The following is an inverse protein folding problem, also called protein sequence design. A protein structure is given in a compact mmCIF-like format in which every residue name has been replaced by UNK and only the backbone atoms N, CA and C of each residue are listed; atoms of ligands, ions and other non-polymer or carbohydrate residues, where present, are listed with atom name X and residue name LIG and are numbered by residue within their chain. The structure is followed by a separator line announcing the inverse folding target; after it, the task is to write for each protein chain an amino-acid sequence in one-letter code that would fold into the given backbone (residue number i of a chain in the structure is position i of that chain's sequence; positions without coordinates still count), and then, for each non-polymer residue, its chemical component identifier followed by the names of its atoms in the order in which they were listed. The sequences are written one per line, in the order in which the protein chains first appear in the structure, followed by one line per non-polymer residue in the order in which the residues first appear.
data_IF_762837986239
#
_entry.id   IF_762837986239
#
_cell.length_a   1.000
_cell.length_b   1.000
_cell.length_c   1.000
_cell.angle_alpha   90.00
_cell.angle_beta   90.00
_cell.angle_gamma   90.00
#
_symmetry.space_group_name_H-M   'P 1'
#
loop_
_entity.id
_entity.type
_entity.pdbx_description
1 polymer ?
#
# COMPACT_ATOMS: atom_id res chain seq x y z
N UNK A 1 58.53 51.33 -5.61
CA UNK A 1 58.12 49.91 -6.69
C UNK A 1 57.60 49.18 -5.50
N UNK A 2 55.55 49.21 -5.58
CA UNK A 2 55.02 48.95 -4.48
C UNK A 2 54.56 47.80 -5.17
N UNK A 3 54.79 46.58 -5.08
CA UNK A 3 53.91 45.31 -5.13
C UNK A 3 52.79 44.80 -4.42
N UNK A 4 51.68 44.74 -5.21
CA UNK A 4 50.25 45.01 -5.15
C UNK A 4 49.57 43.15 -4.97
N UNK A 5 49.44 42.27 -4.28
CA UNK A 5 49.10 40.83 -4.05
C UNK A 5 48.17 40.60 -5.12
N UNK A 6 47.57 39.56 -6.23
CA UNK A 6 46.28 39.79 -6.37
C UNK A 6 45.13 39.06 -5.62
N UNK A 7 44.19 39.48 -5.19
CA UNK A 7 42.99 39.07 -4.50
C UNK A 7 42.51 37.54 -5.44
N UNK A 8 42.69 36.35 -4.44
CA UNK A 8 41.99 35.12 -5.25
C UNK A 8 40.46 35.52 -4.44
N UNK A 9 39.62 35.75 -5.13
CA UNK A 9 38.01 35.61 -4.98
C UNK A 9 37.57 33.69 -4.89
N UNK A 10 37.27 33.49 -3.51
CA UNK A 10 36.92 31.88 -3.31
C UNK A 10 35.46 32.21 -3.68
N UNK A 11 35.16 31.58 -4.69
CA UNK A 11 33.19 31.56 -5.05
C UNK A 11 32.88 30.53 -3.97
N UNK A 12 32.17 30.69 -3.14
CA UNK A 12 31.64 29.83 -2.06
C UNK A 12 30.31 28.72 -2.96
N UNK A 13 30.53 27.81 -3.79
CA UNK A 13 29.45 26.98 -4.27
C UNK A 13 28.51 26.83 -3.04
N UNK A 14 27.15 27.48 -2.94
CA UNK A 14 26.09 26.78 -1.94
C UNK A 14 25.41 25.84 -2.68
N UNK A 15 25.47 24.88 -2.47
CA UNK A 15 24.81 23.26 -2.93
C UNK A 15 23.38 23.50 -2.38
N UNK A 16 22.50 24.02 -2.40
CA UNK A 16 21.49 24.12 -2.39
C UNK A 16 20.70 22.19 -2.42
N UNK A 17 21.15 21.69 -1.22
CA UNK A 17 20.04 20.39 -1.12
C UNK A 17 18.56 21.26 -0.72
N UNK A 18 18.44 20.11 -1.93
CA UNK A 18 17.10 20.11 -2.18
C UNK A 18 16.33 18.64 -1.17
N UNK A 19 15.29 19.25 -0.76
CA UNK A 19 14.88 17.97 -0.17
C UNK A 19 13.99 17.18 -0.92
N UNK A 20 14.53 15.42 -1.07
CA UNK A 20 13.74 14.70 -1.70
C UNK A 20 12.56 14.06 -1.31
N UNK A 21 11.42 14.93 -0.75
CA UNK A 21 9.98 14.87 -0.50
C UNK A 21 9.19 14.70 -1.19
N UNK A 22 9.73 14.52 -3.00
CA UNK A 22 8.60 14.78 -4.01
C UNK A 22 8.33 12.61 -3.88
N UNK A 23 8.70 11.65 -3.86
CA UNK A 23 8.58 10.70 -4.08
C UNK A 23 6.88 9.46 -3.27
N UNK A 24 7.13 10.69 -2.31
CA UNK A 24 5.82 9.91 -1.28
C UNK A 24 4.58 9.89 -1.92
N UNK A 25 4.17 10.57 -2.67
CA UNK A 25 2.52 10.34 -3.25
C UNK A 25 2.29 9.98 -4.32
N UNK A 26 3.29 9.24 -5.21
CA UNK A 26 3.09 8.33 -6.61
C UNK A 26 2.43 6.98 -6.30
N UNK A 27 1.39 6.90 -6.10
CA UNK A 27 0.37 5.45 -5.61
C UNK A 27 1.48 4.22 -6.40
N UNK A 28 2.08 4.15 -7.66
CA UNK A 28 2.70 3.07 -8.34
C UNK A 28 3.77 2.85 -7.92
N UNK A 29 4.33 3.44 -7.12
CA UNK A 29 6.02 3.38 -6.47
C UNK A 29 5.69 2.97 -4.34
N UNK A 30 4.62 2.61 -4.16
CA UNK A 30 4.82 2.01 -2.97
C UNK A 30 4.77 0.41 -3.24
N UNK A 31 6.27 0.17 -2.76
CA UNK A 31 6.57 -1.14 -2.29
C UNK A 31 7.44 -1.74 -1.03
N UNK A 32 6.53 -2.62 -0.68
CA UNK A 32 7.46 -3.33 0.34
C UNK A 32 7.80 -4.35 0.47
N UNK A 33 9.14 -4.96 1.25
CA UNK A 33 9.72 -5.68 1.11
C UNK A 33 9.85 -6.41 2.79
N UNK A 34 9.49 -7.95 2.48
CA UNK A 34 9.73 -8.19 4.03
C UNK A 34 9.80 -10.06 3.79
N UNK A 35 11.13 -10.44 4.45
CA UNK A 35 11.02 -11.32 3.81
C UNK A 35 11.70 -11.40 2.33
N UNK A 36 10.97 -12.60 1.60
CA UNK A 36 10.88 -12.96 0.26
C UNK A 36 9.50 -12.78 -0.22
N UNK A 37 8.71 -11.93 0.70
CA UNK A 37 7.60 -11.42 0.14
C UNK A 37 7.90 -9.74 -0.29
N UNK A 38 7.11 -9.86 -1.44
CA UNK A 38 7.02 -8.13 -2.14
C UNK A 38 5.80 -7.83 -2.40
N UNK A 39 5.50 -6.58 -1.44
CA UNK A 39 3.74 -5.77 -1.65
C UNK A 39 4.07 -4.85 -2.39
N UNK A 40 2.95 -4.70 -3.74
CA UNK A 40 2.82 -3.51 -3.90
C UNK A 40 1.49 -3.25 -4.69
N UNK A 41 1.68 -1.97 -5.34
CA UNK A 41 0.24 -1.73 -6.28
C UNK A 41 -0.92 -1.43 -4.96
N UNK A 42 -0.50 -1.14 -3.93
CA UNK A 42 -1.61 -0.65 -2.63
C UNK A 42 -2.49 0.46 -2.83
N UNK A 43 -3.56 0.39 -2.93
CA UNK A 43 -4.30 1.50 -2.74
C UNK A 43 -5.94 0.96 -2.00
N UNK A 44 -6.57 2.28 -1.59
CA UNK A 44 -7.72 2.06 -1.15
C UNK A 44 -8.73 2.80 -2.01
N UNK A 45 -9.80 2.55 -2.06
CA UNK A 45 -11.06 3.46 -2.82
C UNK A 45 -11.87 4.26 -1.63
N UNK A 46 -11.51 5.63 -1.92
CA UNK A 46 -12.70 6.67 -1.70
C UNK A 46 -13.92 6.25 -1.38
N UNK A 47 -14.22 6.29 -0.11
CA UNK A 47 -15.83 5.98 0.11
C UNK A 47 -16.72 7.19 0.12
N UNK A 48 -18.10 6.65 -0.09
CA UNK A 48 -18.94 8.26 0.66
C UNK A 48 -19.39 8.94 1.98
N UNK A 49 -19.64 9.66 2.15
CA UNK A 49 -19.54 10.71 3.30
C UNK A 49 -20.40 9.68 4.18
N UNK A 50 -20.19 9.73 5.32
CA UNK A 50 -21.01 9.03 6.05
C UNK A 50 -21.09 7.50 6.27
N UNK A 51 -19.83 6.64 5.35
CA UNK A 51 -19.61 5.25 5.35
C UNK A 51 -18.88 4.67 5.94
N UNK A 52 -19.47 3.64 6.96
CA UNK A 52 -18.49 2.62 8.10
C UNK A 52 -17.57 1.86 7.46
N UNK A 53 -18.14 1.36 6.23
CA UNK A 53 -16.77 0.36 5.64
C UNK A 53 -16.02 1.05 4.28
N UNK A 54 -15.29 -0.13 3.98
CA UNK A 54 -13.87 0.49 2.86
C UNK A 54 -13.30 -0.24 2.59
N UNK A 55 -12.48 -0.67 1.22
CA UNK A 55 -11.86 -1.61 0.82
C UNK A 55 -10.38 -1.26 0.55
N UNK A 56 -9.32 -1.97 1.08
CA UNK A 56 -8.00 -1.91 0.72
C UNK A 56 -7.70 -2.96 -0.53
N UNK A 57 -6.62 -2.43 -1.24
CA UNK A 57 -6.51 -3.90 -2.85
C UNK A 57 -5.04 -3.45 -2.29
N UNK A 58 -4.05 -4.50 -2.60
CA UNK A 58 -2.59 -4.58 -3.20
C UNK A 58 -2.38 -5.98 -3.77
N UNK A 59 -1.19 -6.48 -3.93
CA UNK A 59 -0.48 -7.49 -4.85
C UNK A 59 0.46 -7.90 -3.60
N UNK A 60 0.75 -9.01 -3.26
CA UNK A 60 2.02 -10.19 -2.74
C UNK A 60 1.98 -10.83 -3.34
N UNK A 61 3.27 -10.90 -3.58
CA UNK A 61 4.30 -11.65 -4.64
C UNK A 61 5.15 -12.62 -3.94
N UNK A 62 5.51 -13.51 -3.41
CA UNK A 62 6.40 -14.48 -2.97
C UNK A 62 7.23 -15.36 -3.90
N UNK A 63 8.44 -14.33 -3.51
CA UNK A 63 9.64 -14.53 -4.29
C UNK A 63 11.14 -15.93 -3.84
N UNK A 64 10.25 -16.45 -2.80
CA UNK A 64 10.83 -17.39 -2.14
C UNK A 64 10.57 -18.51 -2.63
N UNK A 65 11.23 -19.95 -1.78
CA UNK A 65 10.94 -21.06 -2.06
C UNK A 65 9.82 -21.76 -1.90
N UNK A 66 9.54 -21.06 -0.28
CA UNK A 66 8.36 -21.53 0.30
C UNK A 66 7.53 -20.88 0.57
N UNK A 67 6.13 -21.25 0.83
CA UNK A 67 4.69 -20.71 0.75
C UNK A 67 4.37 -19.60 2.23
N UNK A 68 3.99 -18.47 1.94
CA UNK A 68 3.44 -18.18 3.55
C UNK A 68 2.39 -17.85 3.47
N UNK A 69 1.86 -17.47 4.30
CA UNK A 69 0.48 -17.18 4.84
C UNK A 69 -0.17 -15.94 5.43
N UNK A 70 -1.15 -15.18 5.04
CA UNK A 70 -1.46 -13.93 5.16
C UNK A 70 -2.47 -14.25 6.65
N UNK A 71 -2.05 -13.56 7.85
CA UNK A 71 -2.95 -14.71 8.97
C UNK A 71 -4.25 -13.47 9.21
N UNK A 72 -3.34 -12.11 9.23
CA UNK A 72 -4.62 -11.05 9.20
C UNK A 72 -3.96 -9.71 8.81
N UNK A 73 -5.09 -8.36 9.39
CA UNK A 73 -4.39 -7.34 8.61
C UNK A 73 -5.58 -6.27 9.98
N UNK A 74 -4.54 -5.23 9.80
CA UNK A 74 -5.22 -4.44 10.79
C UNK A 74 -5.01 -2.73 10.38
N UNK A 75 -5.70 -1.99 10.55
CA UNK A 75 -5.98 -0.51 10.11
C UNK A 75 -6.15 0.68 11.48
N UNK A 76 -5.53 1.49 11.88
CA UNK A 76 -5.88 2.66 12.99
C UNK A 76 -6.98 2.91 12.54
N UNK A 77 -7.40 2.89 11.70
CA UNK A 77 -8.81 3.45 10.98
C UNK A 77 -9.91 3.06 11.20
N UNK A 78 -10.18 1.17 11.23
CA UNK A 78 -10.99 0.62 11.38
C UNK A 78 -11.13 -0.26 12.03
N UNK A 79 -11.44 -0.16 13.74
CA UNK A 79 -11.74 -1.48 14.42
C UNK A 79 -11.77 -3.18 14.13
N UNK A 80 -12.31 -3.28 12.72
CA UNK A 80 -12.70 -4.66 12.37
C UNK A 80 -11.94 -4.51 10.83
N UNK A 81 -10.52 -5.19 10.63
CA UNK A 81 -9.99 -5.03 9.53
C UNK A 81 -9.52 -6.62 9.39
N UNK A 82 -10.42 -7.01 8.25
CA UNK A 82 -10.36 -8.59 7.73
C UNK A 82 -10.33 -8.89 6.25
N UNK A 83 -9.67 -10.34 5.75
CA UNK A 83 -9.52 -10.61 5.00
C UNK A 83 -11.04 -11.10 4.22
N UNK A 84 -11.24 -10.95 3.58
CA UNK A 84 -12.66 -10.90 2.53
C UNK A 84 -12.00 -11.46 1.10
N UNK A 85 -13.31 -12.44 0.28
CA UNK A 85 -13.13 -12.73 -1.22
C UNK A 85 -14.68 -12.59 -1.29
N UNK A 86 -14.91 -11.57 -2.26
CA UNK A 86 -16.00 -11.57 -3.10
C UNK A 86 -16.01 -12.75 -4.27
N UNK A 87 -17.08 -13.33 -4.70
CA UNK A 87 -17.54 -14.32 -5.76
C UNK A 87 -19.31 -14.12 -6.20
N UNK A 88 -18.95 -14.14 -7.48
CA UNK A 88 -20.35 -14.02 -8.04
C UNK A 88 -20.26 -15.44 -8.04
N UNK A 89 -21.60 -16.03 -8.19
CA UNK A 89 -22.26 -17.27 -7.61
C UNK A 89 -23.65 -17.53 -8.53
N UNK A 90 -24.29 -17.95 -9.62
CA UNK A 90 -25.43 -17.79 -10.58
C UNK A 90 -26.04 -16.25 -9.98
N UNK A 91 -25.34 -15.26 -10.57
CA UNK A 91 -25.48 -14.08 -10.87
C UNK A 91 -25.87 -13.18 -9.37
N UNK A 92 -25.23 -13.51 -8.07
CA UNK A 92 -25.73 -13.62 -6.86
C UNK A 92 -24.25 -13.31 -6.13
N UNK A 93 -23.80 -11.84 -5.68
CA UNK A 93 -22.82 -11.75 -5.33
C UNK A 93 -22.30 -12.00 -3.42
N UNK A 94 -21.76 -12.90 -3.43
CA UNK A 94 -21.87 -13.68 -2.39
C UNK A 94 -20.12 -13.19 -1.35
N UNK A 95 -20.08 -12.99 -0.31
CA UNK A 95 -18.62 -12.50 0.32
C UNK A 95 -18.52 -13.15 1.46
N UNK A 96 -17.61 -13.83 1.66
CA UNK A 96 -17.20 -14.47 2.67
C UNK A 96 -15.55 -14.14 3.14
N UNK A 97 -15.21 -14.43 4.52
CA UNK A 97 -13.91 -14.12 5.51
C UNK A 97 -13.01 -15.28 5.19
N UNK A 98 -12.10 -14.68 4.80
CA UNK A 98 -11.09 -15.62 4.47
C UNK A 98 -9.81 -15.41 5.86
N UNK A 99 -9.99 -16.60 6.58
CA UNK A 99 -9.09 -16.72 7.94
C UNK A 99 -7.75 -17.00 7.83
N UNK A 100 -7.32 -17.52 6.47
CA UNK A 100 -5.89 -17.35 6.07
C UNK A 100 -5.64 -17.41 4.57
N UNK A 101 -4.87 -17.13 4.26
CA UNK A 101 -4.11 -16.57 2.88
C UNK A 101 -3.09 -16.74 2.57
N UNK A 102 -3.00 -18.26 1.37
CA UNK A 102 -2.19 -18.47 1.56
C UNK A 102 -1.20 -17.91 0.00
N UNK A 103 -0.32 -17.77 0.32
CA UNK A 103 0.65 -16.95 -0.64
C UNK A 103 1.78 -18.04 -0.71
N UNK A 104 1.58 -19.19 -2.31
CA UNK A 104 2.24 -19.91 -2.67
C UNK A 104 3.96 -19.08 -3.23
N UNK A 105 4.60 -20.25 -2.87
CA UNK A 105 6.38 -19.94 -3.31
C UNK A 105 6.26 -19.80 -4.90
N UNK A 106 6.74 -18.40 -4.92
CA UNK A 106 6.81 -18.04 -7.00
C UNK A 106 5.93 -17.71 -7.19
N UNK A 107 4.77 -17.51 -6.76
CA UNK A 107 3.49 -16.70 -6.79
C UNK A 107 3.24 -15.77 -6.44
N UNK A 108 2.09 -14.92 -7.09
CA UNK A 108 1.66 -13.42 -7.15
C UNK A 108 0.09 -13.72 -6.78
N UNK A 109 -0.29 -12.84 -5.33
CA UNK A 109 -1.85 -12.89 -4.54
C UNK A 109 -2.00 -11.70 -5.32
N UNK A 110 -3.33 -11.39 -5.48
CA UNK A 110 -3.91 -10.12 -6.02
C UNK A 110 -4.84 -10.15 -5.47
N UNK A 111 -4.99 -8.76 -4.44
CA UNK A 111 -6.48 -8.42 -4.19
C UNK A 111 -6.88 -7.74 -4.80
N UNK A 112 -8.02 -7.54 -5.54
CA UNK A 112 -8.97 -6.51 -6.14
C UNK A 112 -10.44 -6.50 -6.36
N UNK A 113 -11.19 -4.98 -6.78
CA UNK A 113 -12.27 -4.88 -6.87
C UNK A 113 -12.74 -6.38 -7.06
N UNK A 114 -13.73 -6.92 -6.52
CA UNK A 114 -15.03 -8.14 -6.94
C UNK A 114 -14.19 -9.41 -6.81
N UNK A 115 -13.14 -9.50 -6.33
CA UNK A 115 -12.04 -10.69 -5.75
C UNK A 115 -11.82 -10.46 -4.06
N UNK A 116 -10.47 -10.58 -3.67
CA UNK A 116 -9.98 -10.89 -2.74
C UNK A 116 -9.60 -9.43 -2.38
N UNK A 117 -9.93 -8.96 -1.27
CA UNK A 117 -9.45 -7.75 -0.36
C UNK A 117 -9.48 -7.65 0.98
N UNK A 118 -9.02 -6.43 1.46
CA UNK A 118 -9.34 -5.92 2.86
C UNK A 118 -9.61 -5.39 3.19
N UNK A 119 -10.69 -5.71 3.60
CA UNK A 119 -12.33 -4.92 4.37
C UNK A 119 -12.02 -4.41 5.60
N UNK A 120 -12.46 -3.18 5.62
CA UNK A 120 -12.17 -1.81 6.44
C UNK A 120 -13.36 -1.77 6.90
N UNK A 121 -13.91 -2.35 8.47
CA UNK A 121 -15.24 -1.78 8.88
C UNK A 121 -15.28 -0.99 10.36
N UNK A 122 -16.00 -0.29 10.43
CA UNK A 122 -16.27 0.51 11.94
C UNK A 122 -15.51 1.51 11.54
N UNK A 123 -15.09 2.51 10.27
CA UNK A 123 -14.76 3.60 10.14
C UNK A 123 -14.89 4.65 10.83
N UNK A 124 -13.99 5.46 11.43
CA UNK A 124 -14.52 6.24 12.36
C UNK A 124 -14.35 7.95 11.34
N UNK A 125 -13.91 7.76 10.10
CA UNK A 125 -14.15 8.86 9.49
C UNK A 125 -14.51 8.41 7.94
N UNK A 126 -15.26 9.16 6.97
CA UNK A 126 -14.76 8.21 5.34
C UNK A 126 -13.57 8.22 5.13
N UNK A 127 -13.34 7.71 4.37
CA UNK A 127 -11.72 7.52 3.35
C UNK A 127 -12.53 8.37 2.10
N UNK A 128 -11.30 9.95 2.27
CA UNK A 128 -10.89 10.44 1.44
C UNK A 128 -9.70 10.97 0.37
N UNK A 129 -10.31 10.96 -0.73
CA UNK A 129 -9.47 10.59 -2.08
C UNK A 129 -8.10 11.91 -2.43
N UNK A 130 -6.80 11.43 -2.39
CA UNK A 130 -5.32 12.22 -1.66
C UNK A 130 -5.24 11.82 -0.21
N UNK A 131 -6.00 11.27 0.52
CA UNK A 131 -5.34 11.11 1.83
C UNK A 131 -4.57 9.13 1.55
N UNK A 132 -4.07 9.35 2.93
CA UNK A 132 -3.37 8.10 3.10
C UNK A 132 -3.66 7.21 4.40
N UNK A 133 -3.48 6.34 4.51
CA UNK A 133 -3.51 5.21 6.24
C UNK A 133 -2.72 3.85 6.25
N UNK A 134 -2.14 4.02 7.31
CA UNK A 134 -1.28 2.65 7.44
C UNK A 134 -2.26 1.18 7.90
N UNK A 135 -1.87 0.17 6.82
CA UNK A 135 -2.30 -0.63 6.76
C UNK A 135 -0.57 -2.00 7.36
N UNK A 136 -1.28 -2.56 8.11
CA UNK A 136 -0.05 -3.98 9.13
C UNK A 136 -0.41 -4.83 8.58
N UNK A 137 -0.30 -5.86 7.68
CA UNK A 137 -0.21 -7.03 7.22
C UNK A 137 0.77 -8.06 8.36
N UNK A 138 -0.40 -9.10 8.65
CA UNK A 138 0.48 -10.08 9.71
C UNK A 138 0.45 -11.65 8.90
N UNK A 139 1.78 -11.83 8.39
CA UNK A 139 2.45 -12.44 7.55
C UNK A 139 2.63 -13.97 8.70
N UNK A 140 2.51 -15.55 8.49
CA UNK A 140 3.22 -16.34 9.50
C UNK A 140 4.54 -16.28 9.27
N UNK A 141 5.20 -16.75 8.24
CA UNK A 141 6.73 -16.79 8.38
C UNK A 141 7.62 -15.46 8.05
N UNK A 142 7.07 -14.42 6.87
CA UNK A 142 7.66 -13.40 7.12
C UNK A 142 7.43 -12.00 8.36
N UNK A 143 6.13 -12.59 9.28
CA UNK A 143 6.39 -11.56 10.11
C UNK A 143 5.17 -10.67 9.99
N UNK A 144 5.15 -9.04 10.74
CA UNK A 144 4.00 -8.28 10.17
C UNK A 144 5.40 -6.92 9.27
N UNK A 145 4.28 -6.08 8.54
CA UNK A 145 5.01 -5.38 7.84
C UNK A 145 3.91 -4.57 7.87
N UNK A 146 4.02 -2.95 7.80
CA UNK A 146 3.16 -1.96 7.93
C UNK A 146 3.18 -1.37 6.22
N UNK A 147 2.47 -0.80 5.85
CA UNK A 147 2.56 -0.35 4.53
C UNK A 147 1.45 1.24 4.40
N UNK A 148 2.08 2.30 3.87
CA UNK A 148 0.55 3.23 3.11
C UNK A 148 -0.14 2.59 2.57
N UNK A 149 -1.16 3.56 2.69
CA UNK A 149 -2.21 3.04 1.33
C UNK A 149 -2.85 4.10 1.10
N UNK A 150 -2.37 4.56 -0.50
CA UNK A 150 -3.23 5.96 -0.57
C UNK A 150 -4.40 5.53 -1.09
N UNK A 151 -5.34 6.67 -0.72
CA UNK A 151 -6.60 6.59 -1.02
C UNK A 151 -6.89 6.96 -2.50
N UNK A 152 -7.58 6.43 -3.70
CA UNK A 152 -7.87 7.17 -4.79
C UNK A 152 -9.12 7.49 -4.86
N UNK A 153 -9.49 8.32 -6.03
CA UNK A 153 -10.74 8.91 -6.13
C UNK A 153 -11.56 7.65 -6.67
N UNK A 154 -12.89 7.45 -6.51
CA UNK A 154 -13.94 7.15 -7.63
C UNK A 154 -13.60 6.76 -9.05
N UNK A 155 -13.40 5.37 -9.47
CA UNK A 155 -13.53 5.18 -10.53
C UNK A 155 -11.98 5.31 -10.68
N UNK A 156 -11.29 5.47 -10.29
CA UNK A 156 -9.23 5.52 -10.34
C UNK A 156 -9.02 3.85 -9.65
N UNK A 157 -8.19 2.75 -10.38
CA UNK A 157 -7.65 2.27 -9.68
C UNK A 157 -6.34 2.22 -9.94
N UNK A 158 -5.32 1.46 -9.35
CA UNK A 158 -4.07 1.25 -10.13
C UNK A 158 -3.70 -0.12 -11.19
N UNK A 159 -3.90 0.36 -12.50
CA UNK A 159 -3.40 -0.74 -13.21
C UNK A 159 -1.97 -1.26 -13.25
N UNK A 160 -2.42 -2.73 -13.55
CA UNK A 160 -1.32 -3.51 -13.77
C UNK A 160 -0.68 -3.57 -15.11
N UNK A 161 0.49 -2.62 -15.23
CA UNK A 161 1.03 -2.52 -16.58
C UNK A 161 1.71 -3.77 -16.83
N UNK A 162 1.35 -5.14 -17.28
CA UNK A 162 2.20 -6.25 -17.95
C UNK A 162 3.28 -5.62 -18.93
#
# INVERSE_FOLDING_TARGET
MRFIPPFIAFAAALVLAQPLFADAMNPNHVHVEVGDLKIHHVWARATAPGAKAGAAYLVVDNNGKTSDTLKSASAPIAPNTMIHESKMTGGVMTMSHVMALSIPAGASVEMKPGGLHVMLMGLESPLKAGTSFRLTLSFEHAGDVTVDVPVLAPGKSLKHTH
#
